data_IF_914011445633
#
_entry.id   IF_914011445633
#
_cell.length_a   1.000
_cell.length_b   1.000
_cell.length_c   1.000
_cell.angle_alpha   90.00
_cell.angle_beta   90.00
_cell.angle_gamma   90.00
#
_symmetry.space_group_name_H-M   'P 1'
#
loop_
_entity.id
_entity.type
_entity.pdbx_description
1 polymer ?
#
# COMPACT_ATOMS: atom_id res chain seq x y z
N UNK A 1 -16.01 -12.94 3.20
CA UNK A 1 -14.69 -11.98 3.73
C UNK A 1 -15.21 -10.70 4.47
N UNK A 2 -14.59 -11.12 5.88
CA UNK A 2 -14.43 -9.62 6.78
C UNK A 2 -13.35 -9.45 6.06
N UNK A 3 -13.81 -7.70 5.63
CA UNK A 3 -12.33 -6.87 5.68
C UNK A 3 -12.59 -6.59 7.13
N UNK A 4 -11.89 -6.87 7.78
CA UNK A 4 -11.39 -6.40 8.96
C UNK A 4 -9.99 -5.62 8.49
N UNK A 5 -10.45 -4.45 8.13
CA UNK A 5 -9.74 -3.27 8.03
C UNK A 5 -9.33 -3.51 9.24
N UNK A 6 -8.08 -3.93 9.72
CA UNK A 6 -7.69 -4.83 10.75
C UNK A 6 -7.35 -3.58 12.14
N UNK A 7 -7.73 -2.72 12.77
CA UNK A 7 -7.46 -2.02 13.41
C UNK A 7 -7.37 -2.81 15.32
N UNK A 8 -7.99 -3.96 15.16
CA UNK A 8 -8.30 -5.12 15.87
C UNK A 8 -7.61 -6.55 16.34
N UNK A 9 -7.18 -7.07 14.68
CA UNK A 9 -6.27 -8.27 14.65
C UNK A 9 -5.49 -8.28 15.36
N UNK A 10 -4.72 -6.98 14.66
CA UNK A 10 -2.82 -7.02 14.73
C UNK A 10 -2.56 -5.78 15.86
N UNK A 11 -3.64 -6.07 17.13
CA UNK A 11 -3.29 -5.49 18.30
C UNK A 11 -2.56 -6.49 19.17
N UNK A 12 -2.34 -7.85 18.60
CA UNK A 12 -1.86 -8.87 19.00
C UNK A 12 -0.86 -9.55 18.70
N UNK A 13 0.17 -9.04 17.58
CA UNK A 13 1.20 -9.56 17.13
C UNK A 13 2.46 -8.67 17.10
N UNK A 14 2.92 -7.81 17.75
CA UNK A 14 4.20 -7.48 17.83
C UNK A 14 4.18 -6.24 19.40
N UNK A 15 3.29 -6.79 20.59
CA UNK A 15 3.80 -6.55 21.78
C UNK A 15 5.00 -7.46 22.77
N UNK A 16 5.59 -7.63 22.10
CA UNK A 16 6.67 -8.08 22.77
C UNK A 16 8.29 -7.29 22.37
N UNK A 17 7.93 -6.31 23.71
CA UNK A 17 9.10 -4.91 23.42
C UNK A 17 8.03 -3.75 22.49
N UNK A 18 7.62 -2.78 23.01
CA UNK A 18 7.27 -1.73 22.77
C UNK A 18 7.91 -1.00 21.45
N UNK A 19 8.26 -1.39 20.51
CA UNK A 19 8.87 -0.98 19.73
C UNK A 19 7.96 -1.25 18.16
N UNK A 20 8.51 -1.19 16.81
CA UNK A 20 7.79 -1.74 15.63
C UNK A 20 9.27 -1.86 15.09
N UNK A 21 8.33 -3.15 13.68
CA UNK A 21 9.23 -4.09 13.17
C UNK A 21 9.01 -4.16 11.76
N UNK A 22 10.35 -3.73 10.80
CA UNK A 22 9.88 -4.00 9.15
C UNK A 22 9.84 -5.41 8.48
N UNK A 23 9.56 -6.08 9.33
CA UNK A 23 9.52 -7.49 9.08
C UNK A 23 7.87 -7.49 8.92
N UNK A 24 7.29 -8.14 7.57
CA UNK A 24 5.96 -8.11 7.36
C UNK A 24 5.63 -9.24 7.74
N UNK A 25 4.06 -9.48 8.36
CA UNK A 25 3.48 -10.89 8.77
C UNK A 25 3.08 -11.25 7.64
N UNK A 26 3.34 -12.27 6.94
CA UNK A 26 2.19 -12.38 5.61
C UNK A 26 0.74 -13.55 6.43
N UNK A 27 -0.69 -13.28 5.85
CA UNK A 27 -1.50 -14.36 6.36
C UNK A 27 -1.90 -14.63 5.25
N UNK A 28 -2.28 -15.90 4.59
CA UNK A 28 -3.13 -16.52 3.53
C UNK A 28 -4.72 -16.69 4.30
N UNK A 29 -5.64 -16.43 3.55
CA UNK A 29 -6.61 -17.20 4.15
C UNK A 29 -7.28 -17.25 2.80
N UNK A 30 -7.72 -18.83 2.43
CA UNK A 30 -8.76 -18.91 0.97
C UNK A 30 -10.15 -19.22 1.67
N UNK A 31 -10.81 -18.93 0.94
CA UNK A 31 -12.65 -19.47 1.17
C UNK A 31 -12.77 -19.44 -0.62
N UNK A 32 -13.67 -20.24 -0.35
CA UNK A 32 -14.70 -20.28 -2.22
C UNK A 32 -15.51 -19.18 -1.93
N UNK A 33 -15.64 -18.59 -3.30
CA UNK A 33 -16.78 -17.61 -3.61
C UNK A 33 -15.90 -16.37 -3.29
N UNK A 34 -14.89 -15.69 -3.04
CA UNK A 34 -14.17 -14.43 -2.56
C UNK A 34 -13.24 -14.03 -3.65
N UNK A 35 -13.31 -12.77 -3.91
CA UNK A 35 -12.16 -12.18 -4.78
C UNK A 35 -11.08 -12.41 -4.48
N UNK A 36 -10.16 -12.52 -5.33
CA UNK A 36 -8.75 -12.50 -4.46
C UNK A 36 -8.10 -11.11 -3.97
N UNK A 37 -7.45 -10.96 -3.34
CA UNK A 37 -7.38 -9.12 -2.93
C UNK A 37 -6.44 -9.60 -1.89
N UNK A 38 -5.15 -8.80 -2.42
CA UNK A 38 -3.60 -8.76 -1.20
C UNK A 38 -4.11 -7.00 -0.49
N UNK A 39 -3.56 -7.09 0.88
CA UNK A 39 -3.80 -5.77 1.24
C UNK A 39 -2.45 -5.95 2.14
N UNK A 40 -2.00 -4.63 2.61
CA UNK A 40 -1.29 -4.13 3.64
C UNK A 40 -1.33 -3.53 4.99
N UNK A 41 -1.08 -4.27 5.47
CA UNK A 41 -2.27 -3.76 7.33
C UNK A 41 -0.68 -2.90 8.09
N UNK A 42 -0.80 -1.61 7.72
CA UNK A 42 0.69 -0.56 8.05
C UNK A 42 0.33 -0.53 9.78
N UNK A 43 1.27 -0.02 10.26
CA UNK A 43 1.02 0.41 11.57
C UNK A 43 0.26 1.41 11.80
N UNK A 44 -0.25 1.66 13.21
CA UNK A 44 -1.04 3.13 13.38
C UNK A 44 -0.27 4.12 13.63
N UNK A 45 -0.54 5.17 13.17
CA UNK A 45 -0.03 6.42 13.50
C UNK A 45 -0.33 7.04 14.90
N UNK A 46 0.51 7.01 15.50
CA UNK A 46 0.58 7.16 16.63
C UNK A 46 1.47 8.76 17.24
N UNK A 47 1.04 10.06 17.42
CA UNK A 47 1.70 11.15 17.85
C UNK A 47 2.34 11.32 19.72
N UNK A 48 1.53 10.06 20.16
CA UNK A 48 1.51 10.00 21.79
C UNK A 48 2.60 9.36 22.21
N UNK A 49 3.56 9.57 22.75
CA UNK A 49 4.36 8.29 23.69
C UNK A 49 3.88 7.44 24.53
N UNK A 50 3.86 6.49 24.23
CA UNK A 50 3.30 5.65 25.33
C UNK A 50 4.49 4.87 26.55
N UNK A 51 4.73 5.03 27.93
CA UNK A 51 5.66 4.73 28.76
C UNK A 51 6.64 3.29 27.97
N UNK A 52 7.83 3.30 27.41
CA UNK A 52 8.38 2.02 27.18
C UNK A 52 8.48 2.11 25.79
N UNK A 53 7.94 2.81 24.80
CA UNK A 53 8.29 3.09 23.56
C UNK A 53 9.58 4.26 23.14
N UNK A 54 10.40 3.88 22.57
CA UNK A 54 11.47 4.89 21.59
C UNK A 54 10.89 6.20 21.44
N UNK A 55 11.98 7.01 21.57
CA UNK A 55 11.22 8.80 21.35
C UNK A 55 11.01 8.92 20.01
N UNK A 56 11.67 8.07 19.21
CA UNK A 56 11.57 8.45 18.02
C UNK A 56 10.57 7.14 17.03
N UNK A 57 9.90 7.15 17.56
CA UNK A 57 8.43 5.95 17.28
C UNK A 57 7.61 5.79 16.05
N UNK A 58 7.34 7.66 15.93
CA UNK A 58 6.72 8.52 14.81
C UNK A 58 7.25 8.27 13.84
N UNK A 59 8.89 8.59 13.66
CA UNK A 59 9.44 8.41 12.57
C UNK A 59 10.07 6.98 12.26
N UNK A 60 9.96 6.45 12.97
CA UNK A 60 9.67 5.12 12.60
C UNK A 60 9.05 4.34 11.71
N UNK A 61 7.59 4.89 12.39
CA UNK A 61 6.08 4.43 11.41
C UNK A 61 6.10 5.21 10.40
N UNK A 62 6.51 6.35 10.81
CA UNK A 62 6.43 6.95 8.97
C UNK A 62 7.48 6.52 7.97
N UNK A 63 8.86 6.06 8.45
CA UNK A 63 9.42 5.50 7.42
C UNK A 63 8.90 4.01 6.53
N UNK A 64 8.60 3.13 7.78
CA UNK A 64 7.86 2.43 7.68
C UNK A 64 6.41 2.37 6.46
N UNK A 65 5.53 3.40 6.45
CA UNK A 65 4.48 3.89 5.88
C UNK A 65 5.10 4.24 4.64
N UNK A 66 5.98 5.13 4.73
CA UNK A 66 6.46 5.49 3.68
C UNK A 66 7.17 4.79 2.47
N UNK A 67 8.05 3.49 2.74
CA UNK A 67 7.76 2.51 2.38
C UNK A 67 7.11 1.39 1.18
N UNK A 68 6.23 1.43 1.74
CA UNK A 68 5.06 0.96 1.18
C UNK A 68 4.09 2.05 0.41
N UNK A 69 3.62 3.35 0.90
CA UNK A 69 2.93 4.24 0.20
C UNK A 69 3.85 5.02 -1.49
N UNK A 70 5.12 5.60 -1.18
CA UNK A 70 6.12 5.88 -2.16
C UNK A 70 5.79 5.58 -3.08
N UNK A 71 5.77 4.07 -3.56
CA UNK A 71 6.09 3.28 -5.21
C UNK A 71 4.66 3.84 -5.85
N UNK A 72 4.55 4.00 -7.06
CA UNK A 72 3.46 4.79 -7.82
C UNK A 72 2.55 3.37 -8.40
N UNK A 73 2.62 1.90 -8.21
CA UNK A 73 1.98 1.01 -8.33
C UNK A 73 0.88 0.51 -6.93
N UNK A 74 1.60 1.46 -5.64
CA UNK A 74 0.94 0.99 -4.59
C UNK A 74 -0.43 1.59 -4.57
N UNK A 75 -1.76 1.49 -4.60
CA UNK A 75 -2.63 1.83 -3.85
C UNK A 75 -3.04 2.09 -2.69
N UNK A 76 -3.46 3.46 -2.08
CA UNK A 76 -3.67 3.84 -1.14
C UNK A 76 -5.20 3.72 -0.09
N UNK A 77 -5.48 2.94 1.31
CA UNK A 77 -6.52 3.13 1.47
C UNK A 77 -6.74 4.08 3.04
N UNK A 78 -7.02 4.87 2.69
CA UNK A 78 -7.41 6.11 4.28
C UNK A 78 -8.49 5.41 4.69
N UNK A 79 -8.58 4.82 5.76
CA UNK A 79 -9.63 5.05 6.68
C UNK A 79 -9.55 6.35 7.59
N UNK A 80 -10.81 6.87 7.52
CA UNK A 80 -11.06 7.84 8.11
C UNK A 80 -12.41 7.69 8.95
N UNK A 81 -12.86 7.97 10.44
CA UNK A 81 -14.28 7.94 10.54
C UNK A 81 -14.97 9.11 10.43
N UNK A 82 -16.57 9.04 10.43
CA UNK A 82 -16.56 9.81 9.67
C UNK A 82 -17.00 11.51 10.73
N UNK A 83 -17.12 10.79 12.37
CA UNK A 83 -16.49 12.10 13.22
C UNK A 83 -15.33 12.78 12.65
N UNK A 84 -14.39 12.84 12.36
CA UNK A 84 -13.18 13.89 12.16
C UNK A 84 -13.33 14.10 10.96
N UNK A 85 -12.46 15.73 10.97
CA UNK A 85 -12.38 16.18 9.79
C UNK A 85 -10.93 15.54 9.39
N UNK A 86 -11.54 15.19 7.44
CA UNK A 86 -10.77 14.18 6.96
C UNK A 86 -9.25 14.92 6.81
N UNK A 87 -9.20 16.86 6.25
CA UNK A 87 -8.21 17.51 6.06
C UNK A 87 -6.94 17.60 7.26
N UNK A 88 -7.30 17.03 8.30
CA UNK A 88 -6.69 17.14 9.78
C UNK A 88 -5.73 15.66 9.91
N UNK A 89 -6.45 14.74 9.46
CA UNK A 89 -5.81 13.42 9.28
C UNK A 89 -4.47 13.16 9.02
N UNK A 90 -3.38 12.77 9.51
CA UNK A 90 -2.03 12.22 8.92
C UNK A 90 -1.95 11.53 8.33
N UNK A 91 -2.81 10.26 8.11
CA UNK A 91 -2.50 9.45 7.00
C UNK A 91 -3.03 10.11 5.32
N UNK A 92 -3.88 10.70 5.58
CA UNK A 92 -4.28 12.15 3.88
C UNK A 92 -3.05 12.79 3.55
N UNK A 93 -2.44 13.72 4.75
CA UNK A 93 -1.54 14.56 4.70
C UNK A 93 0.31 13.46 4.13
N UNK A 94 0.39 12.17 5.01
CA UNK A 94 1.08 11.43 4.23
C UNK A 94 1.16 10.51 2.93
N UNK A 95 -0.37 10.36 2.48
CA UNK A 95 -0.91 10.21 0.75
C UNK A 95 -0.58 11.01 0.25
N UNK A 96 -1.12 12.40 0.10
CA UNK A 96 -1.25 13.54 -0.59
C UNK A 96 0.23 14.09 -0.55
N UNK A 97 1.04 13.88 0.10
CA UNK A 97 2.74 14.15 -0.35
C UNK A 97 3.36 12.97 -1.32
N UNK A 98 2.80 11.84 -1.17
CA UNK A 98 3.28 10.62 -2.32
C UNK A 98 1.85 11.19 -3.87
N UNK A 99 1.25 11.43 -3.61
CA UNK A 99 -0.28 11.42 -4.39
C UNK A 99 -1.21 12.44 -4.42
N UNK A 100 -0.48 13.49 -4.80
CA UNK A 100 -0.94 14.90 -4.77
C UNK A 100 -2.40 15.18 -5.87
N UNK A 101 -2.49 14.21 -6.68
CA UNK A 101 -3.96 14.16 -8.05
C UNK A 101 -4.85 13.43 -7.20
N UNK A 102 -4.46 12.56 -5.87
CA UNK A 102 -5.57 11.06 -5.59
C UNK A 102 -5.83 10.10 -6.34
N UNK A 103 -4.65 10.27 -7.60
CA UNK A 103 -4.94 8.99 -8.91
C UNK A 103 -4.66 7.47 -7.98
N UNK A 104 -4.51 7.38 -7.10
CA UNK A 104 -4.21 6.09 -6.80
C UNK A 104 -4.41 5.83 -4.78
N UNK A 105 -5.70 6.85 -4.54
CA UNK A 105 -5.84 6.99 -3.02
C UNK A 105 -7.18 6.83 -2.98
N UNK A 106 -8.02 5.98 -2.68
CA UNK A 106 -9.20 5.97 -2.21
C UNK A 106 -9.56 5.93 -0.36
N UNK A 107 -10.55 6.93 -0.60
CA UNK A 107 -10.73 6.98 1.26
C UNK A 107 -12.00 6.16 1.88
N UNK A 108 -12.14 5.27 2.50
CA UNK A 108 -13.00 4.70 3.34
C UNK A 108 -13.63 5.20 4.92
N UNK A 109 -14.72 6.08 4.90
CA UNK A 109 -15.41 6.64 5.87
C UNK A 109 -15.93 5.31 6.94
N UNK A 110 -15.34 5.40 7.91
CA UNK A 110 -16.37 4.23 8.85
C UNK A 110 -16.60 5.01 10.24
N UNK A 111 -17.88 4.22 10.91
CA UNK A 111 -18.59 5.10 11.82
C UNK A 111 -19.64 5.33 11.03
N UNK A 112 -20.48 5.69 10.12
CA UNK A 112 -21.07 6.24 9.06
C UNK A 112 -22.44 6.37 10.20
N UNK A 113 -22.87 5.60 11.15
CA UNK A 113 -23.89 5.63 12.14
C UNK A 113 -23.85 6.12 12.76
N UNK A 114 -22.27 7.00 12.76
CA UNK A 114 -22.38 8.07 14.45
C UNK A 114 -22.36 9.69 13.85
N UNK A 115 -22.45 9.85 12.82
CA UNK A 115 -22.46 11.10 12.06
C UNK A 115 -23.39 11.20 11.08
N UNK A 116 -24.45 10.69 11.29
CA UNK A 116 -24.96 11.20 9.74
C UNK A 116 -25.22 12.41 8.92
N UNK A 117 -25.50 13.55 9.66
CA UNK A 117 -25.90 14.72 9.46
C UNK A 117 -24.92 15.61 8.80
N UNK A 118 -23.68 14.85 8.26
CA UNK A 118 -22.93 15.75 7.18
C UNK A 118 -21.87 14.77 6.25
N UNK A 119 -21.86 13.31 6.25
CA UNK A 119 -21.38 12.42 5.86
C UNK A 119 -21.58 13.15 3.96
N UNK A 120 -22.51 13.33 3.72
CA UNK A 120 -22.96 13.63 2.46
C UNK A 120 -22.79 14.57 1.70
N UNK A 121 -22.10 15.63 2.41
CA UNK A 121 -21.45 17.00 2.15
C UNK A 121 -20.14 16.84 2.44
N UNK A 122 -19.31 15.80 3.35
CA UNK A 122 -18.12 15.62 3.56
C UNK A 122 -17.95 14.84 1.62
N UNK A 123 -18.55 13.96 1.32
CA UNK A 123 -18.44 12.84 0.47
C UNK A 123 -18.21 13.77 -1.08
N UNK A 124 -19.35 14.83 -0.67
CA UNK A 124 -19.43 15.71 -2.23
C UNK A 124 -18.46 16.83 -2.15
N UNK A 125 -18.57 17.13 -1.28
CA UNK A 125 -17.13 18.39 -1.42
C UNK A 125 -15.68 17.70 -1.54
N UNK A 126 -15.49 16.78 -1.53
CA UNK A 126 -13.89 16.12 -1.51
C UNK A 126 -13.11 17.06 -1.32
N UNK A 127 -13.09 17.16 0.25
CA UNK A 127 -12.12 18.26 0.44
C UNK A 127 -10.43 18.00 0.60
N UNK A 128 -10.14 16.91 0.51
CA UNK A 128 -8.78 15.37 0.51
C UNK A 128 -8.35 14.90 -0.76
N UNK A 129 -9.37 15.62 -2.24
CA UNK A 129 -8.76 15.83 -3.62
C UNK A 129 -8.45 14.11 -3.65
N UNK A 130 -9.82 13.20 -3.83
CA UNK A 130 -9.30 11.58 -4.03
C UNK A 130 -9.95 11.07 -5.40
N UNK A 131 -9.21 10.71 -6.59
CA UNK A 131 -9.85 10.25 -7.74
C UNK A 131 -10.75 8.84 -7.78
N UNK A 132 -9.92 8.22 -6.67
CA UNK A 132 -11.01 6.83 -6.27
C UNK A 132 -12.21 7.12 -5.68
N UNK A 133 -12.36 8.41 -5.44
CA UNK A 133 -13.62 8.47 -4.73
C UNK A 133 -13.68 8.00 -2.89
N UNK A 134 -15.10 7.97 -2.53
CA UNK A 134 -15.17 7.38 -1.27
C UNK A 134 -15.92 6.55 -1.47
N UNK A 135 -15.65 5.55 0.09
CA UNK A 135 -16.47 4.64 0.21
C UNK A 135 -17.08 4.88 2.05
N UNK A 136 -18.25 4.60 2.20
CA UNK A 136 -18.88 4.91 3.55
C UNK A 136 -19.38 3.43 3.81
N UNK A 137 -18.92 2.83 5.29
CA UNK A 137 -19.21 1.91 6.01
C UNK A 137 -19.60 1.84 7.05
N UNK A 138 -20.57 0.98 7.85
CA UNK A 138 -21.03 0.97 9.30
C UNK A 138 -19.81 -0.47 9.66
N UNK A 139 -19.49 0.25 11.01
CA UNK A 139 -18.51 -0.91 11.65
C UNK A 139 -19.62 -1.89 12.16
N UNK A 140 -19.31 -2.85 12.57
CA UNK A 140 -19.40 -3.58 13.74
C UNK A 140 -19.76 -3.20 14.85
N UNK A 141 -20.36 -3.45 15.63
CA UNK A 141 -20.70 -2.79 17.21
C UNK A 141 -21.28 -3.80 18.19
N UNK A 142 -20.44 -4.21 19.12
CA UNK A 142 -20.59 -5.11 20.24
C UNK A 142 -20.04 -6.54 19.65
N UNK A 143 -21.45 -7.19 19.91
CA UNK A 143 -20.93 -9.31 19.56
C UNK A 143 -22.12 -9.06 18.31
N UNK A 144 -22.61 -8.03 17.60
CA UNK A 144 -23.06 -8.72 16.53
C UNK A 144 -22.57 -9.53 15.57
N UNK A 145 -23.48 -10.51 15.35
CA UNK A 145 -22.54 -11.99 14.45
C UNK A 145 -22.27 -10.60 12.52
N UNK A 146 -20.91 -11.38 11.84
CA UNK A 146 -21.09 -10.92 10.68
C UNK A 146 -22.14 -10.56 9.44
N UNK A 147 -23.00 -11.34 9.93
CA UNK A 147 -24.52 -11.52 9.02
C UNK A 147 -25.15 -10.55 9.63
N UNK A 148 -25.47 -10.53 10.75
CA UNK A 148 -26.10 -9.23 11.55
C UNK A 148 -25.42 -8.08 11.04
N UNK A 149 -24.34 -7.46 11.19
CA UNK A 149 -23.35 -5.92 10.95
C UNK A 149 -23.75 -6.01 9.29
N UNK A 150 -23.57 -7.10 8.57
CA UNK A 150 -24.35 -6.86 7.13
C UNK A 150 -25.72 -6.04 6.97
N UNK A 151 -26.58 -6.98 7.84
CA UNK A 151 -27.97 -6.48 7.48
C UNK A 151 -28.18 -4.78 8.50
N UNK A 152 -27.57 -4.73 9.39
CA UNK A 152 -27.80 -3.79 9.79
C UNK A 152 -27.58 -2.43 9.08
N UNK A 153 -26.32 -3.04 8.82
CA UNK A 153 -25.20 -1.95 7.38
C UNK A 153 -26.56 -1.61 6.56
N UNK A 154 -26.68 -2.52 5.86
CA UNK A 154 -27.89 -2.51 4.67
C UNK A 154 -28.83 -1.48 4.77
N UNK A 155 -29.57 -1.80 6.12
CA UNK A 155 -30.97 -1.11 6.65
C UNK A 155 -30.58 0.37 6.79
N UNK A 156 -29.41 0.71 7.67
CA UNK A 156 -28.72 1.81 7.68
C UNK A 156 -29.04 2.62 6.45
N UNK A 157 -28.16 2.61 5.36
CA UNK A 157 -28.01 2.75 4.22
C UNK A 157 -29.51 2.98 3.37
N UNK A 158 -30.51 1.71 3.89
CA UNK A 158 -31.70 1.65 3.06
C UNK A 158 -32.96 3.09 3.69
N UNK A 159 -32.62 3.25 4.65
CA UNK A 159 -34.18 3.16 5.75
C UNK A 159 -33.83 4.54 6.31
N UNK A 160 -32.29 5.15 6.51
CA UNK A 160 -31.76 6.04 7.65
C UNK A 160 -32.16 7.73 6.37
N UNK A 161 -32.94 8.53 7.62
CA UNK A 161 -33.46 9.41 6.16
C UNK A 161 -32.40 10.52 5.23
N UNK A 162 -30.78 11.04 5.99
CA UNK A 162 -30.24 10.94 5.29
C UNK A 162 -29.10 10.06 4.27
N UNK A 163 -29.01 9.28 5.19
CA UNK A 163 -27.93 7.96 4.22
C UNK A 163 -28.39 7.28 2.92
N UNK A 164 -29.93 7.48 3.47
CA UNK A 164 -30.60 7.02 2.28
C UNK A 164 -30.16 7.59 0.62
N UNK A 165 -29.61 9.01 1.14
CA UNK A 165 -29.64 9.77 0.12
C UNK A 165 -28.16 9.95 -0.50
N UNK A 166 -27.13 9.06 -0.20
CA UNK A 166 -26.22 8.78 -0.33
C UNK A 166 -26.22 7.56 -1.30
N UNK A 167 -25.43 7.72 -2.78
CA UNK A 167 -25.12 6.86 -3.99
C UNK A 167 -24.76 5.32 -3.25
N UNK A 168 -25.53 4.32 -3.77
CA UNK A 168 -25.14 3.13 -3.54
C UNK A 168 -24.33 2.64 -4.15
N UNK A 169 -23.54 2.93 -4.90
CA UNK A 169 -21.81 2.59 -5.09
C UNK A 169 -21.23 3.09 -4.54
N UNK A 170 -21.34 3.73 -3.61
CA UNK A 170 -20.43 4.25 -2.46
C UNK A 170 -20.48 4.47 -0.92
N UNK A 171 -21.71 2.78 -1.22
CA UNK A 171 -22.29 3.34 0.11
C UNK A 171 -22.28 1.10 0.65
N UNK A 172 -20.93 1.15 2.00
CA UNK A 172 -21.57 -0.17 2.37
C UNK A 172 -20.67 -1.12 1.73
N UNK A 173 -20.30 -2.53 2.71
CA UNK A 173 -19.41 -3.05 2.72
C UNK A 173 -19.24 -4.38 1.46
N UNK A 174 -20.09 -4.49 0.47
CA UNK A 174 -20.24 -4.94 -0.83
C UNK A 174 -19.71 -3.65 -1.88
N UNK A 175 -20.12 -2.77 -1.71
CA UNK A 175 -19.33 -1.86 -2.62
C UNK A 175 -17.90 -1.48 -2.67
N UNK A 176 -17.77 -1.55 -1.28
CA UNK A 176 -16.29 -1.52 -0.84
C UNK A 176 -15.57 -2.69 -1.42
N UNK A 177 -16.02 -3.83 -1.25
CA UNK A 177 -15.11 -5.08 -1.74
C UNK A 177 -14.90 -5.02 -3.64
N UNK A 178 -16.32 -4.51 -4.05
CA UNK A 178 -16.31 -4.98 -5.61
C UNK A 178 -15.49 -3.43 -5.95
N UNK A 179 -15.22 -2.22 -5.31
CA UNK A 179 -14.07 -1.40 -5.79
C UNK A 179 -12.89 -1.32 -5.71
N UNK A 180 -12.32 -2.36 -4.36
CA UNK A 180 -11.03 -2.93 -4.12
C UNK A 180 -10.57 -3.70 -4.79
N UNK A 181 -11.70 -4.67 -5.56
CA UNK A 181 -11.02 -5.34 -6.73
C UNK A 181 -10.93 -5.27 -7.90
N UNK A 182 -11.76 -3.80 -7.95
CA UNK A 182 -11.68 -3.12 -9.34
C UNK A 182 -10.49 -2.68 -9.87
N UNK A 183 -9.98 -1.80 -8.95
CA UNK A 183 -9.12 -0.57 -8.41
C UNK A 183 -7.78 -1.29 -8.64
N UNK A 184 -7.93 -3.01 -7.77
CA UNK A 184 -6.60 -3.29 -7.73
C UNK A 184 -6.63 -4.45 -9.48
N UNK A 185 -7.43 -4.86 -10.06
CA UNK A 185 -7.33 -5.12 -11.33
C UNK A 185 -6.91 -4.48 -12.31
N UNK A 186 -7.25 -3.01 -12.00
CA UNK A 186 -7.09 -1.96 -13.07
C UNK A 186 -5.96 -1.47 -12.88
N UNK A 187 -4.86 -1.61 -11.90
CA UNK A 187 -3.19 -1.22 -11.75
C UNK A 187 -2.47 -2.48 -11.76
N UNK A 188 -3.11 -3.72 -11.52
CA UNK A 188 -2.24 -4.93 -11.98
C UNK A 188 -2.49 -4.74 -13.80
N UNK A 189 -3.25 -4.90 -14.44
CA UNK A 189 -3.65 -4.18 -15.95
C UNK A 189 -2.55 -3.25 -16.36
N UNK A 190 -2.57 -2.07 -15.61
CA UNK A 190 -1.64 -1.32 -16.26
C UNK A 190 -0.35 -1.54 -16.02
N UNK A 191 0.42 -1.95 -14.53
CA UNK A 191 1.64 -1.53 -13.93
C UNK A 191 2.57 -3.31 -14.79
N UNK A 192 1.54 -4.63 -15.19
CA UNK A 192 1.80 -5.52 -15.44
C UNK A 192 3.16 -5.23 -16.82
N UNK A 193 2.56 -4.40 -17.71
CA UNK A 193 3.48 -4.02 -18.87
C UNK A 193 4.81 -3.39 -18.57
N UNK A 194 4.64 -2.38 -17.51
CA UNK A 194 5.12 -1.69 -17.65
C UNK A 194 6.34 -2.67 -16.45
N UNK A 195 6.30 -3.55 -15.49
CA UNK A 195 7.16 -4.61 -14.94
C UNK A 195 7.35 -5.13 -15.70
N UNK A 196 6.87 -5.66 -16.49
CA UNK A 196 7.83 -6.93 -17.65
C UNK A 196 8.68 -5.83 -18.76
N UNK A 197 8.51 -4.86 -18.69
CA UNK A 197 9.20 -3.88 -19.46
C UNK A 197 11.16 -3.84 -18.70
N UNK A 198 10.72 -3.55 -17.11
CA UNK A 198 11.67 -3.76 -16.24
C UNK A 198 12.10 -4.42 -16.30
N UNK A 199 11.66 -5.71 -15.79
CA UNK A 199 12.35 -7.14 -15.84
C UNK A 199 13.15 -7.72 -17.38
N UNK A 200 12.63 -7.02 -18.39
CA UNK A 200 13.60 -7.58 -19.48
C UNK A 200 14.84 -6.66 -19.73
N UNK A 201 14.66 -5.23 -19.28
CA UNK A 201 15.81 -4.24 -19.10
C UNK A 201 16.37 -4.71 -18.48
N UNK A 202 16.47 -5.26 -17.01
CA UNK A 202 16.91 -5.62 -16.08
C UNK A 202 17.93 -6.76 -16.59
N UNK A 203 17.12 -7.60 -16.95
CA UNK A 203 17.65 -8.92 -17.12
C UNK A 203 18.62 -8.89 -18.58
N UNK A 204 18.47 -7.98 -19.50
CA UNK A 204 19.54 -8.00 -20.49
C UNK A 204 20.69 -6.77 -20.27
N UNK A 205 20.58 -5.92 -18.85
CA UNK A 205 21.68 -5.37 -18.21
C UNK A 205 22.70 -6.18 -17.58
N UNK A 206 21.59 -7.78 -16.93
CA UNK A 206 22.45 -8.55 -16.40
C UNK A 206 23.39 -9.03 -17.49
N UNK A 207 22.92 -9.62 -18.42
CA UNK A 207 23.66 -10.69 -19.71
C UNK A 207 24.22 -10.18 -19.95
N UNK A 208 24.67 -8.53 -20.55
CA UNK A 208 25.43 -7.92 -20.68
C UNK A 208 26.70 -7.92 -19.82
N UNK A 209 26.35 -7.98 -18.67
CA UNK A 209 27.47 -7.41 -17.25
C UNK A 209 28.04 -9.38 -17.39
N UNK A 210 27.34 -9.92 -17.52
CA UNK A 210 27.63 -11.23 -17.49
C UNK A 210 28.57 -11.49 -18.85
N UNK A 211 28.16 -11.30 -19.85
CA UNK A 211 29.00 -11.35 -20.74
C UNK A 211 30.61 -10.47 -20.90
N UNK A 212 30.55 -9.56 -19.81
CA UNK A 212 31.55 -8.62 -19.44
C UNK A 212 32.35 -9.55 -18.31
N UNK A 213 31.84 -10.55 -17.61
CA UNK A 213 32.63 -11.21 -16.61
C UNK A 213 33.66 -12.25 -17.47
N UNK A 214 34.58 -12.35 -16.77
CA UNK A 214 35.24 -13.57 -17.68
C UNK A 214 35.09 -15.50 -17.51
N UNK A 215 34.85 -15.41 -18.79
CA UNK A 215 34.93 -17.22 -18.47
C UNK A 215 35.05 -17.71 -17.42
N UNK A 216 34.38 -18.96 -16.54
CA UNK A 216 34.99 -19.86 -15.74
C UNK A 216 35.94 -20.04 -15.54
N UNK A 217 37.22 -19.62 -15.07
CA UNK A 217 38.36 -20.22 -14.85
C UNK A 217 38.74 -21.42 -14.29
N UNK A 218 38.39 -22.42 -15.17
CA UNK A 218 38.64 -23.87 -15.18
C UNK A 218 39.22 -24.09 -15.42
N UNK A 219 40.41 -23.95 -16.07
CA UNK A 219 41.71 -24.25 -16.66
C UNK A 219 42.88 -22.61 -16.74
N UNK A 220 44.02 -23.89 -16.04
CA UNK A 220 45.44 -22.35 -16.11
C UNK A 220 45.71 -22.00 -17.59
N UNK A 221 45.14 -21.93 -18.80
CA UNK A 221 45.65 -21.65 -19.64
C UNK A 221 44.41 -20.23 -20.00
N UNK A 222 42.74 -20.64 -19.56
CA UNK A 222 41.79 -19.57 -19.00
C UNK A 222 42.45 -18.59 -18.33
N UNK A 223 42.90 -18.68 -17.42
CA UNK A 223 43.83 -17.86 -16.35
C UNK A 223 44.99 -17.30 -16.81
N UNK A 224 45.77 -17.98 -18.04
CA UNK A 224 46.77 -16.98 -18.89
C UNK A 224 45.90 -16.31 -19.89
N UNK A 225 45.20 -16.62 -20.30
CA UNK A 225 44.37 -15.57 -21.30
C UNK A 225 43.65 -14.56 -21.05
N UNK A 226 43.44 -14.45 -19.47
CA UNK A 226 42.55 -13.38 -19.05
C UNK A 226 43.36 -12.43 -18.63
N UNK A 227 44.26 -12.90 -17.74
CA UNK A 227 45.98 -12.33 -17.07
C UNK A 227 46.25 -11.11 -19.15
N UNK A 228 46.18 -11.93 -19.55
CA UNK A 228 47.45 -11.57 -21.06
C UNK A 228 45.83 -9.93 -21.56
N UNK A 229 44.69 -10.90 -21.37
CA UNK A 229 43.86 -9.34 -21.95
C UNK A 229 43.79 -8.14 -20.86
N UNK A 230 43.63 -8.43 -19.83
CA UNK A 230 44.21 -7.26 -18.47
C UNK A 230 45.10 -6.29 -18.71
N UNK A 231 46.43 -7.54 -18.75
CA UNK A 231 47.88 -6.43 -19.15
C UNK A 231 47.73 -5.69 -20.75
N UNK A 232 46.91 -6.17 -21.74
CA UNK A 232 46.60 -5.54 -22.63
C UNK A 232 45.55 -4.43 -22.67
N UNK A 233 44.80 -4.30 -21.80
CA UNK A 233 43.65 -3.01 -21.85
C UNK A 233 44.34 -2.25 -20.75
N UNK A 234 45.04 -2.53 -19.99
CA UNK A 234 45.97 -1.71 -18.90
C UNK A 234 47.20 -1.06 -19.82
N UNK A 235 47.45 -1.72 -20.60
CA UNK A 235 48.76 -0.71 -21.28
C UNK A 235 47.88 0.21 -22.40
N UNK A 236 46.82 -0.27 -22.71
CA UNK A 236 46.54 0.88 -23.96
C UNK A 236 45.47 1.95 -23.29
N UNK A 237 44.96 1.68 -21.55
CA UNK A 237 44.87 2.81 -20.98
C UNK A 237 45.98 3.47 -20.75
N UNK A 238 46.64 2.80 -20.00
CA UNK A 238 48.09 3.76 -19.80
C UNK A 238 48.66 4.39 -21.14
N UNK A 239 48.56 4.42 -22.45
CA UNK A 239 49.07 4.24 -23.26
C UNK A 239 48.32 5.98 -23.51
N UNK A 240 47.03 5.78 -23.54
CA UNK A 240 45.95 7.00 -23.71
C UNK A 240 46.20 8.16 -22.91
N UNK A 241 46.47 8.02 -21.70
CA UNK A 241 47.02 8.60 -20.59
C UNK A 241 47.90 9.68 -20.67
N UNK A 242 49.03 8.79 -21.41
CA UNK A 242 50.62 9.22 -21.81
C UNK A 242 50.96 9.95 -23.12
N UNK A 243 49.50 10.00 -23.66
CA UNK A 243 49.41 10.64 -25.11
C UNK A 243 48.45 12.00 -25.49
N UNK A 244 48.18 12.40 -24.23
CA UNK A 244 47.53 13.71 -23.53
C UNK A 244 48.72 14.44 -23.12
#
# INVERSE_FOLDING_TARGET
>A
MSLMLSTQLLKSVLVLQKGVSNNPLTLIVKKNNVPDLTMMDLPRITRVLVHGQPYNIYDQIKDIIMEYITPEESIMLNVLSVIVDFTTCESIKMSHSVDKTGLRTLVVVTKADRSPEGLLEKVKVDDVNTSLGYICVRNRIGDESYEEARNEEHKLFESHSLLSKIDKCIVGFLALAQKLVHVQAMIISKTLSEITKKINEKLNNNLKELENLPANLSSLTDAMSIFMQIVALSRDSLRNILLI
#
